data_IF_047240054706
#
_entry.id   IF_047240054706
#
_cell.length_a   1.000
_cell.length_b   1.000
_cell.length_c   1.000
_cell.angle_alpha   90.00
_cell.angle_beta   90.00
_cell.angle_gamma   90.00
#
_symmetry.space_group_name_H-M   'P 1'
#
loop_
_entity.id
_entity.type
_entity.pdbx_description
1 polymer ?
#
# COMPACT_ATOMS: atom_id res chain seq x y z
N UNK A 1 -13.90 -2.12 10.32
CA UNK A 1 -12.41 -2.54 8.97
C UNK A 1 -11.91 -3.68 8.82
N UNK A 2 -11.54 -3.54 7.44
CA UNK A 2 -11.29 -6.00 7.36
C UNK A 2 -9.91 -5.87 7.50
N UNK A 3 -10.00 -7.67 7.61
CA UNK A 3 -8.54 -7.60 8.00
C UNK A 3 -8.04 -8.83 6.64
N UNK A 4 -7.01 -8.21 6.20
CA UNK A 4 -6.50 -8.69 5.10
C UNK A 4 -5.20 -9.42 5.60
N UNK A 5 -4.97 -10.84 4.73
CA UNK A 5 -3.27 -11.65 4.95
C UNK A 5 -2.58 -10.59 4.34
N UNK A 6 -1.20 -10.63 4.43
CA UNK A 6 -0.14 -10.43 4.03
C UNK A 6 0.23 -11.60 3.08
N UNK A 7 0.57 -11.46 1.85
CA UNK A 7 1.39 -12.28 0.63
C UNK A 7 2.35 -13.33 1.13
N UNK A 8 2.07 -14.67 0.92
CA UNK A 8 3.36 -15.62 1.38
C UNK A 8 3.35 -16.48 3.12
N UNK A 9 2.53 -16.00 3.51
CA UNK A 9 1.90 -16.36 4.59
C UNK A 9 0.97 -17.99 4.26
N UNK A 10 2.29 -18.70 4.65
CA UNK A 10 1.76 -19.63 4.35
C UNK A 10 1.45 -20.75 5.23
N UNK A 11 -0.38 -20.75 5.15
CA UNK A 11 -1.06 -21.67 5.87
C UNK A 11 -1.70 -22.96 5.30
N UNK A 12 -1.79 -23.55 6.16
CA UNK A 12 -1.69 -25.03 5.96
C UNK A 12 -3.20 -25.05 6.10
N UNK A 13 -4.51 -25.86 5.64
CA UNK A 13 -5.80 -25.92 6.03
C UNK A 13 -6.38 -25.92 7.37
N UNK A 14 -5.41 -25.99 8.21
CA UNK A 14 -6.49 -26.11 9.52
C UNK A 14 -6.07 -24.72 9.94
N UNK A 15 -4.90 -23.92 9.28
CA UNK A 15 -4.61 -22.81 10.09
C UNK A 15 -5.64 -21.59 9.38
N UNK A 16 -6.08 -21.96 7.70
CA UNK A 16 -6.57 -21.25 7.03
C UNK A 16 -8.43 -21.03 7.67
N UNK A 17 -8.63 -22.50 7.91
CA UNK A 17 -10.36 -22.09 8.65
C UNK A 17 -9.96 -21.29 9.73
N UNK A 18 -8.95 -21.76 10.88
CA UNK A 18 -8.84 -21.23 11.95
C UNK A 18 -8.54 -19.44 11.96
N UNK A 19 -7.89 -18.89 11.07
CA UNK A 19 -8.01 -17.87 10.68
C UNK A 19 -9.10 -16.53 10.76
N UNK A 20 -10.18 -17.39 9.69
CA UNK A 20 -11.38 -16.87 9.66
C UNK A 20 -11.85 -16.76 11.05
N UNK A 21 -12.11 -17.75 12.06
CA UNK A 21 -12.33 -18.07 13.44
C UNK A 21 -12.20 -16.49 14.27
N UNK A 22 -10.61 -16.57 14.10
CA UNK A 22 -9.72 -15.29 14.72
C UNK A 22 -9.54 -13.91 14.06
N UNK A 23 -10.76 -13.49 12.89
CA UNK A 23 -11.09 -11.99 12.61
C UNK A 23 -9.93 -12.04 11.19
N UNK A 24 -9.87 -13.21 10.31
CA UNK A 24 -9.43 -13.28 9.14
C UNK A 24 -10.77 -12.91 8.24
N UNK A 25 -10.52 -11.70 7.61
CA UNK A 25 -12.01 -11.72 6.59
C UNK A 25 -11.97 -12.02 4.97
N UNK A 26 -10.14 -11.84 4.10
CA UNK A 26 -9.47 -11.97 3.07
C UNK A 26 -8.53 -12.89 3.38
N UNK A 27 -7.86 -13.61 2.46
CA UNK A 27 -7.11 -14.14 2.50
C UNK A 27 -6.16 -14.08 1.22
N UNK A 28 -4.99 -13.51 1.31
CA UNK A 28 -4.57 -13.21 -0.46
C UNK A 28 -3.61 -14.63 -1.22
N UNK A 29 -3.44 -15.77 0.03
CA UNK A 29 -2.90 -16.87 -0.24
C UNK A 29 -4.25 -17.88 -0.06
N UNK A 30 -4.43 -18.36 -0.80
CA UNK A 30 -5.91 -19.77 -0.80
C UNK A 30 -5.01 -21.36 -1.40
N UNK A 31 -5.17 -21.70 0.17
CA UNK A 31 -4.58 -23.35 0.05
C UNK A 31 -5.71 -23.97 -0.50
N UNK A 32 -5.89 -25.51 -0.98
CA UNK A 32 -6.55 -26.56 -1.43
C UNK A 32 -7.52 -26.95 -0.08
N UNK A 33 -8.96 -26.62 -0.20
CA UNK A 33 -9.60 -26.56 0.92
C UNK A 33 -10.09 -27.39 1.25
N UNK A 34 -10.41 -28.28 2.60
CA UNK A 34 -10.71 -29.14 3.10
C UNK A 34 -12.40 -28.32 3.32
N UNK A 35 -13.32 -29.00 3.10
CA UNK A 35 -15.17 -28.17 3.69
C UNK A 35 -14.63 -27.47 4.90
N UNK A 36 -15.69 -26.57 5.09
CA UNK A 36 -15.49 -25.42 6.42
C UNK A 36 -16.11 -25.80 6.66
N UNK A 37 -15.97 -25.95 8.17
CA UNK A 37 -16.82 -26.20 9.58
C UNK A 37 -17.67 -25.16 9.73
N UNK A 38 -18.87 -25.28 10.75
CA UNK A 38 -19.84 -24.51 10.57
C UNK A 38 -19.60 -23.21 11.13
N UNK A 39 -18.79 -23.21 12.19
CA UNK A 39 -18.12 -21.87 12.67
C UNK A 39 -17.13 -21.01 11.88
N UNK A 40 -16.15 -21.91 11.21
CA UNK A 40 -15.90 -21.05 10.15
C UNK A 40 -16.36 -20.63 9.15
N UNK A 41 -17.64 -21.08 8.76
CA UNK A 41 -18.57 -20.81 7.40
C UNK A 41 -19.35 -19.23 8.30
N UNK A 42 -20.03 -19.03 9.52
CA UNK A 42 -20.53 -18.37 10.03
C UNK A 42 -18.92 -16.84 9.85
N UNK A 43 -17.99 -17.41 10.50
CA UNK A 43 -16.40 -16.29 10.22
C UNK A 43 -16.60 -16.02 8.97
N UNK A 44 -16.75 -17.04 7.76
CA UNK A 44 -16.49 -16.68 6.35
C UNK A 44 -17.80 -15.46 5.38
N UNK A 45 -19.09 -15.70 6.29
CA UNK A 45 -20.25 -14.63 6.00
C UNK A 45 -19.71 -13.83 6.35
N UNK A 46 -19.47 -13.45 7.72
CA UNK A 46 -18.83 -12.15 8.10
C UNK A 46 -17.55 -11.51 7.45
N UNK A 47 -16.71 -12.45 6.73
CA UNK A 47 -15.86 -11.59 6.21
C UNK A 47 -16.21 -11.23 4.87
N UNK A 48 -17.10 -11.92 3.65
CA UNK A 48 -17.74 -11.63 2.99
C UNK A 48 -18.83 -10.57 2.94
N UNK A 49 -19.66 -9.86 4.07
CA UNK A 49 -20.22 -8.74 4.69
C UNK A 49 -19.18 -7.33 4.76
N UNK A 50 -17.65 -7.98 5.31
CA UNK A 50 -17.16 -7.27 5.65
C UNK A 50 -16.64 -6.18 4.00
N UNK A 51 -15.92 -7.42 3.52
CA UNK A 51 -15.53 -7.05 1.44
C UNK A 51 -17.15 -6.10 0.74
N UNK A 52 -18.14 -6.91 0.74
CA UNK A 52 -19.58 -6.22 0.40
C UNK A 52 -19.82 -4.63 1.07
N UNK A 53 -19.49 -4.57 2.02
CA UNK A 53 -19.16 -3.28 3.00
C UNK A 53 -18.26 -2.75 2.33
N UNK A 54 -16.93 -2.61 2.52
CA UNK A 54 -15.87 -1.91 1.79
C UNK A 54 -16.09 -1.64 0.25
N UNK A 55 -16.93 -2.51 -0.51
CA UNK A 55 -16.79 -1.98 -1.98
C UNK A 55 -18.05 -1.13 -1.86
N UNK A 56 -19.17 -1.29 -0.97
CA UNK A 56 -19.71 -0.14 -1.49
C UNK A 56 -19.38 1.41 -0.58
N UNK A 57 -18.43 1.22 0.19
CA UNK A 57 -17.64 2.66 0.80
C UNK A 57 -17.05 2.88 0.11
N UNK A 58 -16.45 2.31 -1.00
CA UNK A 58 -15.66 2.89 -2.25
C UNK A 58 -16.28 3.35 -3.68
N UNK A 59 -17.59 3.37 -3.08
CA UNK A 59 -18.43 3.71 -4.25
C UNK A 59 -18.24 3.01 -5.63
N UNK A 60 -17.37 1.97 -5.46
CA UNK A 60 -17.01 1.12 -6.55
C UNK A 60 -18.19 0.17 -7.76
N UNK A 61 -19.67 0.51 -7.05
CA UNK A 61 -20.87 -0.40 -7.59
C UNK A 61 -21.57 0.95 -8.36
N UNK A 62 -21.34 2.36 -7.95
CA UNK A 62 -22.20 3.41 -8.77
C UNK A 62 -20.59 4.50 -9.34
N UNK A 63 -19.45 4.15 -9.37
CA UNK A 63 -18.75 4.61 -10.02
C UNK A 63 -18.17 3.23 -10.76
N UNK A 64 -18.65 3.01 -12.46
CA UNK A 64 -17.55 2.61 -12.88
C UNK A 64 -16.32 3.25 -13.21
N UNK A 65 -15.67 2.64 -12.23
CA UNK A 65 -14.25 3.59 -12.23
C UNK A 65 -14.17 3.02 -13.63
N UNK A 66 -12.81 4.00 -14.62
CA UNK A 66 -12.38 3.37 -15.19
C UNK A 66 -11.03 2.40 -15.28
N UNK A 67 -11.43 1.41 -15.55
CA UNK A 67 -10.42 -0.34 -15.76
C UNK A 67 -9.98 0.41 -16.94
N UNK A 68 -8.51 -0.05 -16.71
CA UNK A 68 -7.38 -0.07 -18.05
C UNK A 68 -8.16 -1.08 -18.96
N UNK A 69 -7.93 -1.21 -20.15
CA UNK A 69 -7.63 0.01 -21.45
C UNK A 69 -8.35 1.70 -21.63
N UNK A 70 -9.17 1.77 -20.72
CA UNK A 70 -9.76 3.00 -21.02
C UNK A 70 -9.93 4.07 -20.44
N UNK A 71 -8.27 3.86 -19.51
CA UNK A 71 -8.26 5.08 -18.30
C UNK A 71 -6.73 5.41 -18.92
N UNK A 72 -6.07 4.14 -19.36
CA UNK A 72 -4.91 4.25 -19.65
C UNK A 72 -4.03 6.04 -19.97
N UNK A 73 -4.64 6.67 -20.63
CA UNK A 73 -4.33 8.09 -21.00
C UNK A 73 -4.31 8.57 -19.70
N UNK A 74 -5.41 8.97 -19.05
CA UNK A 74 -5.86 8.99 -17.87
C UNK A 74 -4.56 8.78 -16.86
N UNK A 75 -4.06 7.62 -16.54
CA UNK A 75 -3.67 6.98 -15.44
C UNK A 75 -1.94 7.17 -16.11
N UNK A 76 -1.90 7.12 -16.98
CA UNK A 76 -0.44 7.99 -17.54
C UNK A 76 -0.29 9.16 -17.47
N UNK A 77 -1.04 10.11 -17.96
CA UNK A 77 -0.99 11.35 -17.59
C UNK A 77 -0.91 12.02 -15.78
N UNK A 78 -1.73 11.18 -15.28
CA UNK A 78 -1.47 11.52 -13.87
C UNK A 78 0.13 10.55 -13.21
N UNK A 79 -0.25 9.79 -13.60
CA UNK A 79 1.39 9.24 -13.11
C UNK A 79 2.70 10.37 -13.09
N UNK A 80 3.47 10.43 -12.21
CA UNK A 80 4.09 11.01 -12.42
C UNK A 80 4.59 12.41 -12.53
N UNK A 81 3.26 13.20 -12.61
CA UNK A 81 3.01 14.31 -13.20
C UNK A 81 4.05 15.41 -12.21
N UNK A 82 4.09 16.43 -12.79
CA UNK A 82 4.93 17.67 -12.45
C UNK A 82 4.35 18.21 -10.75
N UNK A 83 2.91 18.25 -10.80
CA UNK A 83 2.50 18.48 -9.29
C UNK A 83 3.32 17.28 -8.27
N UNK A 84 2.68 16.11 -8.89
CA UNK A 84 3.12 14.68 -7.84
C UNK A 84 4.84 14.94 -7.85
N UNK A 85 5.74 15.09 -8.86
CA UNK A 85 7.00 15.59 -8.43
C UNK A 85 7.51 16.59 -7.26
N UNK A 86 6.88 18.11 -7.19
CA UNK A 86 6.43 18.72 -6.59
C UNK A 86 6.26 18.24 -5.11
N UNK A 87 5.36 17.77 -4.93
CA UNK A 87 4.85 17.51 -3.50
C UNK A 87 6.22 16.50 -3.33
N UNK A 88 6.58 15.20 -4.31
CA UNK A 88 7.51 14.27 -3.47
C UNK A 88 8.74 15.57 -3.20
N UNK A 89 9.40 16.22 -4.11
CA UNK A 89 10.39 16.87 -3.51
C UNK A 89 10.22 17.65 -1.94
N UNK A 90 8.91 18.27 -1.46
CA UNK A 90 8.67 18.71 -0.85
C UNK A 90 8.61 17.82 0.62
N UNK A 91 8.07 17.04 0.31
CA UNK A 91 8.08 15.99 1.05
C UNK A 91 9.71 15.51 1.96
N UNK A 92 10.42 15.07 0.68
CA UNK A 92 12.15 15.06 0.48
C UNK A 92 12.23 15.48 1.19
N UNK A 93 12.53 16.76 1.21
CA UNK A 93 13.66 17.68 1.69
C UNK A 93 12.82 18.01 3.13
N UNK A 94 11.68 17.70 3.48
CA UNK A 94 11.02 18.06 4.55
C UNK A 94 11.93 16.73 5.94
N UNK A 95 11.89 15.42 5.55
CA UNK A 95 12.62 13.75 5.90
C UNK A 95 13.59 13.93 5.92
N UNK A 96 14.63 15.27 5.32
CA UNK A 96 16.07 14.96 5.58
C UNK A 96 16.61 15.22 7.04
N UNK A 97 17.31 14.17 7.82
CA UNK A 97 17.94 14.70 9.07
C UNK A 97 19.14 14.66 9.32
N UNK A 98 19.04 16.20 9.66
CA UNK A 98 20.35 16.92 9.87
C UNK A 98 21.11 15.77 11.20
N UNK A 99 22.01 14.94 11.41
CA UNK A 99 22.18 14.28 12.10
C UNK A 99 23.72 15.29 12.77
N UNK A 100 24.31 16.07 12.24
CA UNK A 100 25.68 16.66 12.11
C UNK A 100 26.00 18.29 11.54
N UNK A 101 25.96 19.31 11.86
CA UNK A 101 26.78 20.34 11.47
C UNK A 101 27.83 21.50 12.59
N UNK A 102 29.01 20.72 12.46
CA UNK A 102 29.71 20.98 12.94
C UNK A 102 30.42 22.54 12.09
N UNK A 103 30.46 23.49 13.04
CA UNK A 103 31.14 24.59 12.18
C UNK A 103 30.28 25.42 11.31
N UNK A 104 29.25 25.44 11.30
CA UNK A 104 28.28 25.47 10.43
C UNK A 104 28.88 25.15 8.95
N UNK A 105 28.79 24.30 8.66
CA UNK A 105 29.80 23.88 7.54
C UNK A 105 28.41 23.74 6.41
N UNK A 106 27.22 23.78 6.54
CA UNK A 106 25.83 23.31 5.35
C UNK A 106 25.31 24.50 5.80
N UNK A 107 23.87 24.94 4.44
CA UNK A 107 24.20 25.96 4.43
C UNK A 107 24.82 26.68 3.52
N UNK A 108 25.39 26.05 2.49
CA UNK A 108 26.69 26.16 1.17
C UNK A 108 26.24 28.29 1.00
N UNK A 109 27.30 28.58 1.66
CA UNK A 109 26.79 30.41 0.60
C UNK A 109 27.42 30.10 -0.96
N UNK A 110 26.78 30.78 -2.03
CA UNK A 110 26.96 30.70 -2.93
C UNK A 110 27.97 31.32 -3.15
N UNK A 111 29.22 31.41 -2.37
CA UNK A 111 30.62 32.12 -2.47
C UNK A 111 31.56 30.95 -3.03
N UNK A 112 31.13 29.57 -2.88
CA UNK A 112 32.09 28.22 -3.55
C UNK A 112 31.86 27.82 -5.16
N UNK A 113 33.29 28.10 -5.74
CA UNK A 113 33.21 27.98 -7.13
C UNK A 113 32.91 26.32 -7.58
N UNK A 114 33.48 25.68 -6.61
CA UNK A 114 33.42 23.96 -6.94
C UNK A 114 33.32 23.14 -5.36
N UNK A 115 32.41 22.17 -6.24
CA UNK A 115 32.11 21.34 -5.19
C UNK A 115 32.46 19.62 -5.51
N UNK A 116 32.99 18.83 -4.98
CA UNK A 116 33.82 17.51 -5.31
C UNK A 116 32.44 16.84 -4.93
N UNK A 117 31.80 16.13 -5.64
CA UNK A 117 30.68 14.82 -5.36
C UNK A 117 31.41 13.86 -5.43
N UNK A 118 31.33 12.41 -4.26
CA UNK A 118 31.92 11.27 -4.34
C UNK A 118 31.33 10.27 -3.50
N UNK A 119 30.93 9.18 -3.90
CA UNK A 119 29.67 8.25 -3.70
C UNK A 119 30.12 7.09 -4.38
N UNK A 120 29.06 5.78 -3.97
CA UNK A 120 28.83 4.79 -4.93
C UNK A 120 28.15 4.89 -5.95
N UNK A 121 28.28 4.35 -6.89
CA UNK A 121 27.62 4.66 -8.21
C UNK A 121 26.06 4.01 -8.07
#
# INVERSE_FOLDING_TARGET
GMVISDVGVAMDTIAYQSSFERGLDISLNSPSVLPPTDKSKEAMTRGVEMLVSAVTHMNNAEMAGCSPPDCVKELAANARSAAHSTVARMAASSAVVLLKNEKHLLQLVNARKTLAISGPA
#
